data_IF_830190414722
#
_entry.id   IF_830190414722
#
_cell.length_a   1.000
_cell.length_b   1.000
_cell.length_c   1.000
_cell.angle_alpha   90.00
_cell.angle_beta   90.00
_cell.angle_gamma   90.00
#
_symmetry.space_group_name_H-M   'P 1'
#
loop_
_entity.id
_entity.type
_entity.pdbx_description
1 polymer ?
#
# COMPACT_ATOMS: atom_id res chain seq x y z
N UNK A 1 39.59 -12.20 -10.55
CA UNK A 1 38.81 -12.56 -9.60
C UNK A 1 37.89 -11.39 -9.85
N UNK A 2 36.11 -11.68 -10.37
CA UNK A 2 35.27 -11.19 -10.18
C UNK A 2 34.57 -10.89 -9.38
N UNK A 3 34.71 -9.56 -8.81
CA UNK A 3 34.13 -8.94 -7.72
C UNK A 3 32.53 -9.26 -7.45
N UNK A 4 32.12 -9.51 -6.35
CA UNK A 4 30.55 -10.05 -5.53
C UNK A 4 30.22 -8.46 -5.56
N UNK A 5 29.44 -7.93 -6.34
CA UNK A 5 29.09 -6.85 -5.90
C UNK A 5 27.70 -7.08 -5.18
N UNK A 6 26.52 -6.08 -4.28
CA UNK A 6 25.73 -6.52 -3.72
C UNK A 6 24.41 -6.39 -4.15
N UNK A 7 23.22 -6.84 -3.67
CA UNK A 7 22.21 -7.30 -4.71
C UNK A 7 21.32 -5.92 -4.35
N UNK A 8 20.30 -5.07 -5.30
CA UNK A 8 19.64 -4.26 -5.49
C UNK A 8 18.79 -4.63 -4.62
N UNK A 9 18.96 -2.54 -4.13
CA UNK A 9 17.87 -2.26 -3.64
C UNK A 9 16.07 -1.83 -3.57
N UNK A 10 15.02 -2.47 -3.70
CA UNK A 10 14.19 -2.30 -3.89
C UNK A 10 13.08 -1.70 -2.62
N UNK A 11 12.22 -0.84 -2.55
CA UNK A 11 11.41 -0.31 -1.59
C UNK A 11 10.29 -0.39 -1.82
N UNK A 12 9.40 -0.75 -1.31
CA UNK A 12 7.69 -0.65 -1.25
C UNK A 12 7.28 0.45 0.18
N UNK A 13 6.85 1.62 -0.86
CA UNK A 13 6.36 2.69 0.11
C UNK A 13 5.18 1.52 1.29
N UNK A 14 5.05 2.01 1.95
CA UNK A 14 3.99 1.24 3.49
C UNK A 14 3.42 2.77 3.92
N UNK A 15 2.41 3.40 3.10
CA UNK A 15 1.26 3.79 4.26
C UNK A 15 1.20 3.60 5.54
N UNK A 16 1.60 3.86 6.24
CA UNK A 16 1.29 3.72 7.75
C UNK A 16 0.50 4.76 7.93
N UNK A 17 -0.67 4.90 8.27
CA UNK A 17 -1.54 6.07 8.51
C UNK A 17 -1.72 6.05 10.05
N UNK A 18 -0.84 6.85 10.47
CA UNK A 18 -1.12 7.48 12.03
C UNK A 18 -1.75 8.60 11.93
N UNK A 19 -3.26 8.50 11.99
CA UNK A 19 -4.05 9.45 12.73
C UNK A 19 -5.33 9.05 12.43
N UNK A 20 -6.17 7.89 12.80
CA UNK A 20 -7.42 7.57 13.08
C UNK A 20 -8.17 8.71 14.40
N UNK A 21 -8.51 9.93 14.52
CA UNK A 21 -9.13 10.32 15.48
C UNK A 21 -10.39 9.63 15.44
N UNK A 22 -10.58 9.16 16.59
CA UNK A 22 -12.31 8.88 16.73
C UNK A 22 -13.53 9.07 16.41
N UNK A 23 -14.34 9.45 15.42
CA UNK A 23 -15.60 10.35 15.27
C UNK A 23 -16.03 9.34 16.05
N UNK A 24 -17.09 10.48 16.60
CA UNK A 24 -18.40 10.44 17.64
C UNK A 24 -19.81 10.43 17.24
N UNK A 25 -20.64 9.12 17.43
CA UNK A 25 -21.53 8.97 16.72
C UNK A 25 -22.49 9.91 17.10
N UNK A 26 -22.92 10.63 15.92
CA UNK A 26 -24.26 11.53 16.20
C UNK A 26 -25.47 10.67 15.16
N UNK A 27 -26.30 10.46 15.78
CA UNK A 27 -27.78 10.10 15.51
C UNK A 27 -28.56 11.19 14.59
N UNK A 28 -28.81 10.95 13.48
CA UNK A 28 -29.32 11.48 12.40
C UNK A 28 -29.54 10.95 11.09
N UNK A 29 -31.19 11.09 10.94
CA UNK A 29 -32.09 10.67 9.74
C UNK A 29 -31.09 9.72 8.22
N UNK A 30 -31.96 8.85 8.14
CA UNK A 30 -32.33 7.69 6.79
C UNK A 30 -32.57 8.85 5.75
N UNK A 31 -31.83 9.70 5.00
CA UNK A 31 -31.56 9.64 3.34
C UNK A 31 -31.33 8.81 3.07
N UNK A 32 -32.27 8.16 2.05
CA UNK A 32 -32.14 6.89 0.76
C UNK A 32 -30.66 7.18 0.51
N UNK A 33 -29.20 7.25 0.38
CA UNK A 33 -28.42 7.95 -0.26
C UNK A 33 -28.50 6.87 -2.11
N UNK A 34 -28.31 7.64 -2.59
CA UNK A 34 -28.41 6.99 -4.24
C UNK A 34 -26.98 5.80 -4.08
N UNK A 35 -25.75 5.86 -3.57
CA UNK A 35 -24.78 5.40 -3.56
C UNK A 35 -24.14 4.04 -2.64
N UNK A 36 -25.50 4.33 -1.52
CA UNK A 36 -25.37 3.21 -0.24
C UNK A 36 -25.16 1.56 -0.84
N UNK A 37 -23.73 1.29 -0.30
CA UNK A 37 -23.45 -0.26 -0.43
C UNK A 37 -22.74 -0.61 -1.59
N UNK A 38 -22.10 0.17 -2.44
CA UNK A 38 -21.09 0.05 -3.53
C UNK A 38 -19.97 -0.44 -3.35
N UNK A 39 -19.15 -1.71 -3.17
CA UNK A 39 -18.12 -2.13 -3.23
C UNK A 39 -17.41 -1.36 -4.49
N UNK A 40 -16.33 -0.24 -3.92
CA UNK A 40 -15.96 0.57 -5.02
C UNK A 40 -14.29 -0.36 -5.85
N UNK A 41 -13.81 -1.80 -4.89
CA UNK A 41 -13.27 -2.52 -5.24
C UNK A 41 -13.96 -3.45 -6.38
N UNK A 42 -15.27 -3.57 -6.22
CA UNK A 42 -15.98 -5.00 -7.14
C UNK A 42 -15.00 -6.45 -6.50
N UNK A 43 -15.04 -6.60 -5.88
CA UNK A 43 -14.35 -7.61 -5.41
C UNK A 43 -13.02 -7.92 -5.36
N UNK A 44 -12.44 -7.22 -6.03
CA UNK A 44 -10.73 -7.50 -6.26
C UNK A 44 -9.86 -7.13 -4.88
N UNK A 45 -10.88 -7.13 -3.72
CA UNK A 45 -10.02 -7.12 -2.01
C UNK A 45 -10.72 -7.92 -1.75
N UNK A 46 -9.75 -7.95 -0.52
CA UNK A 46 -10.61 -9.24 0.45
C UNK A 46 -11.36 -8.66 1.17
N UNK A 47 -11.77 -7.51 1.17
CA UNK A 47 -12.43 -6.74 2.01
C UNK A 47 -13.68 -5.59 1.58
N UNK A 48 -14.42 -5.88 1.11
CA UNK A 48 -15.62 -4.44 0.46
C UNK A 48 -15.30 -3.41 1.26
N UNK A 49 -15.12 -2.73 0.03
CA UNK A 49 -15.02 -1.21 0.26
C UNK A 49 -16.02 -0.20 0.25
N UNK A 50 -17.24 0.26 1.04
CA UNK A 50 -18.25 0.49 0.65
C UNK A 50 -18.06 1.83 0.47
N UNK A 51 -18.75 3.17 -0.41
CA UNK A 51 -18.89 4.10 -0.82
C UNK A 51 -20.03 5.16 -0.53
N UNK A 52 -19.59 6.01 0.10
CA UNK A 52 -21.23 6.83 1.03
C UNK A 52 -21.64 7.97 0.93
N UNK A 53 -21.91 8.67 0.44
CA UNK A 53 -22.23 10.30 0.56
C UNK A 53 -23.66 10.58 1.63
N UNK A 54 -23.34 11.08 2.32
CA UNK A 54 -24.38 11.90 3.24
C UNK A 54 -24.27 13.72 3.35
N UNK A 55 -23.11 14.23 2.65
CA UNK A 55 -23.38 15.49 2.58
C UNK A 55 -23.73 16.52 1.65
N UNK A 56 -23.87 16.14 0.43
CA UNK A 56 -24.01 16.55 -0.95
C UNK A 56 -24.52 15.53 -2.23
N UNK A 57 -25.36 15.67 -3.15
CA UNK A 57 -25.87 15.16 -4.29
C UNK A 57 -24.77 14.05 -5.09
N UNK A 58 -23.08 14.53 -5.06
CA UNK A 58 -22.14 14.03 -5.61
C UNK A 58 -22.80 12.27 -5.72
N UNK A 59 -22.33 12.12 -6.71
CA UNK A 59 -21.96 9.88 -7.05
C UNK A 59 -20.99 9.76 -6.52
N UNK A 60 -20.98 8.36 -6.66
CA UNK A 60 -19.36 7.64 -6.19
C UNK A 60 -18.78 8.19 -7.17
N UNK A 61 -17.50 8.30 -7.14
CA UNK A 61 -16.31 8.72 -8.19
C UNK A 61 -16.40 7.39 -9.30
N UNK A 62 -16.30 7.87 -10.46
CA UNK A 62 -16.52 7.10 -11.82
C UNK A 62 -15.05 7.55 -12.65
N UNK A 63 -14.78 8.54 -12.57
CA UNK A 63 -13.44 9.06 -13.46
C UNK A 63 -12.23 8.73 -13.78
N UNK A 64 -12.01 7.03 -12.94
CA UNK A 64 -11.01 6.25 -12.54
C UNK A 64 -11.06 4.91 -13.07
N UNK A 65 -10.38 3.92 -13.13
CA UNK A 65 -10.30 2.79 -12.97
C UNK A 65 -10.41 2.13 -11.25
N UNK A 66 -10.59 1.04 -10.81
CA UNK A 66 -10.04 0.47 -9.60
C UNK A 66 -8.99 -0.33 -9.91
N UNK A 67 -7.85 -0.46 -9.53
CA UNK A 67 -7.23 -1.72 -9.61
C UNK A 67 -6.61 -1.64 -8.10
N UNK A 68 -6.03 -3.26 -7.78
CA UNK A 68 -5.65 -3.88 -6.45
C UNK A 68 -3.91 -3.78 -6.15
N UNK A 69 -3.42 -3.69 -7.70
CA UNK A 69 -2.29 -4.08 -8.12
C UNK A 69 -1.69 -2.75 -9.14
N UNK A 70 -0.49 -2.25 -8.73
CA UNK A 70 0.00 -1.00 -9.70
C UNK A 70 0.17 -1.50 -11.70
N UNK A 71 -0.32 -1.04 -12.19
CA UNK A 71 -0.25 -1.21 -13.40
C UNK A 71 0.98 -0.43 -14.16
N UNK A 72 1.02 -0.51 -15.55
CA UNK A 72 2.44 0.07 -16.37
C UNK A 72 1.48 0.26 -17.97
N UNK A 73 1.80 1.41 -18.49
CA UNK A 73 1.01 1.85 -20.07
C UNK A 73 2.15 1.62 -20.61
N UNK A 74 3.09 2.16 -19.93
CA UNK A 74 4.89 2.35 -21.20
C UNK A 74 5.23 1.26 -20.41
N UNK A 75 6.31 0.37 -21.39
CA UNK A 75 7.07 -0.04 -21.08
C UNK A 75 7.82 0.48 -19.75
N UNK A 76 8.26 -0.98 -18.50
CA UNK A 76 9.22 -0.27 -17.53
C UNK A 76 10.18 -1.45 -17.47
N UNK A 77 11.54 -0.95 -16.91
CA UNK A 77 12.51 -2.62 -16.73
C UNK A 77 12.35 -2.75 -15.60
N UNK A 78 11.48 -3.45 -14.87
CA UNK A 78 11.33 -4.16 -13.85
C UNK A 78 11.98 -5.84 -14.30
N UNK A 79 13.10 -5.60 -13.26
CA UNK A 79 13.55 -6.66 -13.17
C UNK A 79 13.05 -7.83 -12.36
N UNK A 80 12.55 -8.80 -13.38
CA UNK A 80 11.97 -10.06 -12.70
C UNK A 80 12.35 -11.66 -12.29
N UNK A 81 13.39 -11.23 -13.06
CA UNK A 81 14.39 -12.54 -12.81
C UNK A 81 14.53 -13.42 -11.38
N UNK A 82 13.78 -14.21 -11.50
CA UNK A 82 14.31 -15.25 -10.03
C UNK A 82 15.31 -14.96 -9.74
N UNK A 83 16.91 -15.56 -10.43
CA UNK A 83 17.82 -15.51 -9.72
C UNK A 83 18.58 -14.68 -9.40
N UNK A 84 17.54 -13.57 -9.29
CA UNK A 84 17.95 -11.79 -8.59
C UNK A 84 17.41 -11.81 -7.64
N UNK A 85 16.62 -12.37 -7.29
CA UNK A 85 15.70 -12.50 -5.64
C UNK A 85 16.83 -12.97 -4.89
N UNK A 86 17.13 -11.89 -3.89
CA UNK A 86 17.53 -12.02 -2.19
C UNK A 86 16.86 -13.28 -1.82
N UNK A 87 16.72 -14.15 -0.95
CA UNK A 87 15.93 -15.13 -0.12
C UNK A 87 16.24 -15.55 0.69
N UNK A 88 15.63 -15.91 1.79
CA UNK A 88 16.00 -17.11 3.02
C UNK A 88 16.25 -18.73 2.87
N UNK A 89 16.34 -18.87 3.70
CA UNK A 89 17.00 -20.93 3.94
C UNK A 89 15.85 -20.85 4.97
N UNK A 90 14.95 -20.24 5.50
CA UNK A 90 14.43 -20.25 7.20
C UNK A 90 13.79 -21.74 6.94
N UNK A 91 13.80 -22.37 8.37
CA UNK A 91 13.02 -23.70 8.32
C UNK A 91 12.24 -23.07 9.21
N UNK A 92 12.02 -21.92 10.18
CA UNK A 92 11.30 -21.57 11.19
C UNK A 92 10.02 -20.54 10.33
N UNK A 93 9.28 -19.79 11.47
CA UNK A 93 8.35 -18.59 11.39
C UNK A 93 9.39 -17.32 10.38
N UNK A 94 10.21 -17.55 10.09
CA UNK A 94 11.16 -16.31 9.80
C UNK A 94 10.96 -14.96 10.55
N UNK A 95 10.87 -15.72 11.78
CA UNK A 95 11.31 -14.44 13.21
C UNK A 95 12.63 -14.73 13.70
N UNK A 96 13.68 -15.58 13.42
CA UNK A 96 14.76 -15.80 13.77
C UNK A 96 15.98 -14.55 13.52
N UNK A 97 16.81 -14.05 14.10
CA UNK A 97 17.67 -12.78 13.51
C UNK A 97 18.69 -13.44 12.30
N UNK A 98 18.48 -15.05 12.20
CA UNK A 98 19.05 -15.32 10.81
C UNK A 98 18.40 -15.26 9.82
N UNK A 99 17.09 -14.74 9.56
CA UNK A 99 16.05 -14.84 8.66
C UNK A 99 17.06 -13.41 7.78
N UNK A 100 17.85 -13.67 6.39
CA UNK A 100 17.96 -13.48 5.37
C UNK A 100 17.29 -11.92 4.77
N UNK A 101 15.79 -12.45 4.67
CA UNK A 101 15.39 -11.09 4.69
C UNK A 101 14.78 -10.22 5.52
N UNK A 102 15.33 -10.42 6.61
CA UNK A 102 14.95 -9.56 7.96
C UNK A 102 16.13 -8.51 7.85
N UNK A 103 16.87 -9.40 7.64
CA UNK A 103 18.68 -8.50 7.89
C UNK A 103 18.77 -7.47 6.41
N UNK A 104 17.74 -7.75 5.35
CA UNK A 104 17.86 -7.10 4.17
C UNK A 104 17.39 -5.47 4.63
N UNK A 105 16.23 -6.25 5.71
CA UNK A 105 15.38 -4.52 6.40
C UNK A 105 16.12 -4.06 8.16
N UNK A 106 17.62 -4.48 8.02
CA UNK A 106 18.15 -4.39 9.82
C UNK A 106 17.51 -5.67 10.53
N UNK A 107 16.52 -6.01 10.52
CA UNK A 107 15.46 -6.65 11.19
C UNK A 107 14.14 -7.06 10.65
N UNK A 108 13.65 -8.31 11.06
CA UNK A 108 11.86 -8.26 11.00
C UNK A 108 11.39 -7.57 11.68
N UNK A 109 10.74 -5.95 11.19
CA UNK A 109 9.79 -5.46 12.19
C UNK A 109 8.46 -5.61 11.99
N UNK A 110 8.44 -6.65 11.69
CA UNK A 110 6.66 -7.12 12.05
C UNK A 110 7.22 -8.22 13.34
N UNK A 111 5.69 -7.54 14.30
CA UNK A 111 5.35 -8.52 15.41
C UNK A 111 4.43 -9.96 14.86
N UNK A 112 3.93 -10.84 16.18
CA UNK A 112 3.24 -11.95 15.50
C UNK A 112 1.97 -11.47 14.92
N UNK A 113 1.40 -10.97 15.08
CA UNK A 113 0.64 -9.84 14.72
C UNK A 113 0.07 -9.63 13.28
N UNK A 114 1.63 -9.28 12.31
CA UNK A 114 1.95 -8.46 11.63
C UNK A 114 2.30 -6.91 11.09
N UNK A 115 2.39 -5.84 13.11
CA UNK A 115 2.08 -4.88 12.77
C UNK A 115 3.61 -4.48 13.40
N UNK A 116 4.00 -3.41 12.67
CA UNK A 116 5.55 -2.91 13.00
C UNK A 116 5.85 -2.77 14.36
N UNK A 117 7.06 -3.03 14.67
CA UNK A 117 7.64 -3.16 15.94
C UNK A 117 7.64 -1.27 16.62
N UNK A 118 7.50 -1.11 17.75
CA UNK A 118 7.59 -0.03 18.42
C UNK A 118 8.95 0.43 18.63
N UNK A 119 9.92 0.16 18.17
CA UNK A 119 11.25 0.84 17.56
C UNK A 119 11.47 1.13 15.85
N UNK A 120 10.49 0.96 15.06
CA UNK A 120 10.29 1.24 14.14
C UNK A 120 10.45 2.29 13.38
N UNK A 121 11.57 3.10 13.11
CA UNK A 121 11.60 4.58 12.86
C UNK A 121 10.44 4.93 11.94
N UNK A 122 9.49 5.96 12.25
CA UNK A 122 8.28 6.43 11.24
C UNK A 122 8.84 7.46 10.74
N UNK A 123 9.99 8.40 10.95
CA UNK A 123 10.23 9.49 10.64
C UNK A 123 11.35 8.87 9.16
N UNK A 124 12.14 8.51 9.15
CA UNK A 124 12.67 7.81 8.31
C UNK A 124 12.98 6.24 8.28
N UNK A 125 11.85 5.80 7.73
CA UNK A 125 11.45 4.20 7.39
C UNK A 125 12.35 3.43 6.73
N UNK A 126 13.01 2.22 7.23
CA UNK A 126 13.88 1.70 6.12
C UNK A 126 13.28 0.90 5.44
N UNK A 127 13.84 0.51 4.21
CA UNK A 127 13.20 -0.50 3.24
C UNK A 127 13.16 -1.76 3.99
N UNK A 128 11.77 -2.08 3.88
CA UNK A 128 11.11 -3.87 4.63
C UNK A 128 11.57 -4.58 2.81
N UNK A 129 12.33 -5.14 3.05
CA UNK A 129 12.01 -7.13 2.49
C UNK A 129 11.74 -7.99 2.67
N UNK A 130 10.25 -7.86 2.43
CA UNK A 130 9.35 -9.61 2.78
C UNK A 130 9.87 -10.56 2.28
N UNK A 131 9.48 -11.59 2.69
CA UNK A 131 9.63 -12.80 2.02
C UNK A 131 9.22 -13.16 0.77
N UNK A 132 9.72 -13.74 -0.44
CA UNK A 132 9.28 -14.54 -1.67
C UNK A 132 9.02 -15.67 -2.33
N UNK A 133 8.95 -15.60 -2.99
CA UNK A 133 8.87 -17.18 -3.69
C UNK A 133 10.07 -18.15 -3.70
N UNK A 134 11.42 -17.57 -3.98
CA UNK A 134 12.44 -17.86 -4.02
C UNK A 134 13.06 -18.07 -2.47
N UNK A 135 11.97 -18.04 -1.74
CA UNK A 135 12.85 -18.26 0.04
C UNK A 135 12.11 -19.39 0.22
N UNK A 136 12.64 -20.48 1.23
CA UNK A 136 12.20 -21.80 1.70
C UNK A 136 10.89 -21.96 2.37
N UNK A 137 11.10 -20.34 2.92
CA UNK A 137 10.07 -20.55 4.08
C UNK A 137 8.82 -20.83 3.93
N UNK A 138 7.69 -20.88 4.57
CA UNK A 138 6.42 -20.93 4.19
C UNK A 138 5.37 -20.10 3.98
N UNK A 139 4.26 -19.67 2.93
CA UNK A 139 3.63 -18.64 2.95
C UNK A 139 3.29 -18.19 3.45
N UNK A 140 2.83 -18.52 4.96
CA UNK A 140 2.32 -18.04 6.25
C UNK A 140 3.67 -17.61 7.47
N UNK A 141 4.41 -17.42 6.78
CA UNK A 141 5.64 -17.07 7.67
C UNK A 141 5.58 -15.31 8.07
N UNK A 142 6.09 -14.96 9.14
CA UNK A 142 5.89 -13.46 9.59
C UNK A 142 6.42 -12.08 8.73
N UNK A 143 7.32 -12.71 7.91
CA UNK A 143 7.88 -11.80 7.20
C UNK A 143 7.25 -11.34 5.92
N UNK A 144 5.83 -11.66 5.84
CA UNK A 144 4.82 -11.59 4.44
C UNK A 144 3.53 -10.90 5.14
N UNK A 145 3.43 -9.21 5.35
CA UNK A 145 2.28 -8.81 5.99
C UNK A 145 1.84 -7.65 4.67
N UNK A 146 2.23 -6.95 3.84
CA UNK A 146 1.71 -5.95 2.86
C UNK A 146 1.23 -7.58 1.53
N UNK A 147 2.74 -7.87 1.18
CA UNK A 147 2.07 -8.71 0.03
C UNK A 147 0.37 -9.92 0.44
N UNK A 148 0.27 -9.62 1.48
CA UNK A 148 -1.24 -10.73 2.07
C UNK A 148 -2.45 -9.34 1.60
N UNK A 149 -2.41 -8.34 1.42
CA UNK A 149 -3.11 -7.41 1.04
C UNK A 149 -4.23 -6.78 2.19
N UNK A 150 -5.02 -5.87 1.31
CA UNK A 150 -5.49 -4.91 2.72
C UNK A 150 -6.57 -5.99 3.39
N UNK A 151 -6.54 -5.30 4.95
CA UNK A 151 -7.38 -6.24 5.65
C UNK A 151 -7.72 -5.65 6.59
N UNK A 152 -7.94 -4.15 6.13
CA UNK A 152 -8.58 -2.96 7.40
C UNK A 152 -9.89 -2.80 6.77
N UNK A 153 -11.04 -2.68 7.55
CA UNK A 153 -12.37 -2.19 7.37
C UNK A 153 -12.19 -0.73 6.65
N UNK A 154 -11.93 -0.23 5.49
CA UNK A 154 -12.24 0.72 4.84
C UNK A 154 -13.41 1.78 4.34
N UNK A 155 -13.94 2.69 4.51
CA UNK A 155 -15.11 3.14 3.90
C UNK A 155 -14.76 4.60 2.95
N UNK A 156 -15.19 4.68 1.76
CA UNK A 156 -14.99 5.87 0.95
C UNK A 156 -16.49 6.58 1.63
N UNK A 157 -15.42 7.84 1.73
CA UNK A 157 -16.99 9.00 2.44
C UNK A 157 -16.96 10.41 1.68
N UNK A 158 -17.76 10.99 1.05
CA UNK A 158 -17.52 12.26 1.18
C UNK A 158 -17.92 13.24 2.46
N UNK A 159 -16.75 14.11 2.17
CA UNK A 159 -16.42 15.36 3.41
C UNK A 159 -17.40 16.35 3.43
N UNK A 160 -16.97 17.02 4.02
CA UNK A 160 -17.99 18.53 4.21
C UNK A 160 -17.07 19.24 3.47
N UNK A 161 -15.56 19.39 3.17
CA UNK A 161 -14.56 20.82 2.65
C UNK A 161 -13.79 20.06 1.61
N UNK A 162 -13.58 18.77 1.61
CA UNK A 162 -12.12 18.33 1.04
C UNK A 162 -12.77 16.77 -0.38
N UNK A 163 -13.95 16.83 -0.37
CA UNK A 163 -14.07 16.19 -1.36
C UNK A 163 -14.39 14.73 -1.42
N UNK A 164 -13.75 13.88 -1.60
CA UNK A 164 -14.00 12.41 -1.40
C UNK A 164 -12.87 11.88 -0.39
N UNK A 165 -13.15 11.56 0.87
CA UNK A 165 -11.95 10.80 1.56
C UNK A 165 -12.17 9.36 1.93
N UNK A 166 -11.01 8.80 3.02
CA UNK A 166 -11.28 7.59 3.11
C UNK A 166 -11.34 7.40 5.06
N UNK A 167 -12.01 6.82 5.52
CA UNK A 167 -12.47 6.46 6.98
C UNK A 167 -11.85 4.88 7.36
N UNK A 168 -11.65 4.77 8.53
CA UNK A 168 -11.70 3.81 9.35
C UNK A 168 -13.01 3.45 9.52
N UNK A 169 -13.50 1.78 9.71
CA UNK A 169 -14.65 1.48 10.21
C UNK A 169 -14.54 0.71 11.62
N UNK A 170 -13.22 0.50 12.02
CA UNK A 170 -13.07 -0.12 13.05
C UNK A 170 -11.61 0.73 13.53
N UNK A 171 -11.70 0.28 15.18
CA UNK A 171 -9.95 0.70 15.86
C UNK A 171 -8.84 -0.25 14.48
N UNK A 172 -7.61 0.88 15.16
CA UNK A 172 -6.02 0.08 13.86
C UNK A 172 -5.30 0.09 14.68
N UNK A 173 -5.07 -1.19 15.76
CA UNK A 173 -3.44 -0.93 16.39
C UNK A 173 -3.04 -0.03 15.82
N UNK A 174 -1.41 0.60 16.75
CA UNK A 174 -0.70 0.90 15.85
C UNK A 174 0.33 0.19 15.46
N UNK A 175 0.89 0.55 14.05
CA UNK A 175 1.61 -0.15 13.20
C UNK A 175 0.99 -1.30 11.98
N UNK A 176 -0.38 -1.55 12.41
CA UNK A 176 -0.82 -2.18 11.79
C UNK A 176 -0.62 -1.74 9.98
N UNK A 177 -0.01 -2.63 9.09
CA UNK A 177 -0.37 -2.03 7.69
C UNK A 177 -2.12 -1.91 7.43
N UNK A 178 -2.30 -0.77 6.69
CA UNK A 178 -3.84 -0.89 6.18
C UNK A 178 -4.01 -0.48 4.73
N UNK A 179 -3.20 -0.11 3.38
CA UNK A 179 -3.45 -0.51 1.96
C UNK A 179 -1.79 0.06 1.75
N UNK A 180 -1.81 -0.27 0.31
CA UNK A 180 -0.46 0.33 -0.37
C UNK A 180 -1.16 1.52 -1.40
N UNK A 181 -0.25 2.15 -1.69
CA UNK A 181 -0.49 3.45 -2.67
C UNK A 181 -0.43 2.75 -3.94
N UNK A 182 -1.51 2.29 -4.63
CA UNK A 182 -1.55 1.74 -6.31
C UNK A 182 -2.05 2.75 -6.69
N UNK A 183 -1.45 2.70 -8.23
CA UNK A 183 -1.68 3.47 -9.57
C UNK A 183 -0.79 2.98 -10.66
N UNK A 184 -0.61 3.62 -12.13
CA UNK A 184 0.44 3.47 -12.55
C UNK A 184 1.85 3.74 -12.62
N UNK A 185 2.36 2.96 -12.64
CA UNK A 185 3.93 3.42 -12.35
C UNK A 185 4.35 4.28 -13.66
N UNK A 186 5.11 5.35 -13.48
CA UNK A 186 5.54 6.12 -14.77
C UNK A 186 7.05 6.47 -14.57
N UNK A 187 7.66 7.34 -15.60
CA UNK A 187 9.00 7.78 -15.41
C UNK A 187 8.90 9.29 -14.70
N UNK A 188 9.50 9.60 -14.52
CA UNK A 188 9.70 11.63 -13.82
C UNK A 188 9.65 11.91 -15.57
N UNK A 189 10.17 11.71 -16.27
CA UNK A 189 10.28 12.29 -17.67
C UNK A 189 8.28 12.17 -17.95
N UNK A 190 7.70 11.03 -18.00
CA UNK A 190 6.24 11.01 -17.95
C UNK A 190 5.44 12.24 -17.15
N UNK A 191 5.75 11.91 -15.79
CA UNK A 191 5.49 12.28 -15.09
C UNK A 191 4.71 14.32 -15.41
N UNK A 192 6.25 14.46 -15.77
CA UNK A 192 6.42 15.98 -15.74
C UNK A 192 5.52 16.38 -17.51
N UNK A 193 5.16 16.12 -17.62
CA UNK A 193 4.38 16.19 -19.08
C UNK A 193 2.86 16.14 -18.79
N UNK A 194 2.48 15.15 -17.60
CA UNK A 194 0.59 15.23 -17.01
C UNK A 194 0.28 16.99 -16.90
N UNK A 195 -1.14 16.82 -17.02
CA UNK A 195 -1.78 18.26 -16.62
C UNK A 195 -2.21 17.65 -14.92
N UNK A 196 -2.21 17.22 -14.25
CA UNK A 196 -2.52 16.92 -13.30
C UNK A 196 -1.37 16.08 -12.50
N UNK A 197 -1.31 16.43 -11.38
CA UNK A 197 -0.12 15.83 -10.33
C UNK A 197 -1.01 16.05 -8.73
N UNK A 198 -2.22 16.26 -9.25
CA UNK A 198 -2.88 15.68 -7.44
C UNK A 198 -2.25 14.81 -6.92
N UNK A 199 -2.65 13.51 -8.24
CA UNK A 199 -2.22 12.16 -7.48
C UNK A 199 -0.40 11.10 -7.87
N UNK A 200 0.07 11.94 -7.61
CA UNK A 200 1.08 11.42 -7.74
C UNK A 200 1.99 11.01 -6.28
N UNK A 201 2.50 9.89 -6.77
CA UNK A 201 3.56 9.83 -5.63
C UNK A 201 5.37 9.22 -6.21
N UNK A 202 5.70 9.96 -5.33
CA UNK A 202 7.30 9.70 -5.51
C UNK A 202 8.05 8.69 -5.21
N UNK A 203 8.79 7.93 -6.05
CA UNK A 203 9.49 6.51 -5.55
C UNK A 203 11.00 7.02 -5.46
N UNK A 204 11.68 8.03 -4.10
CA UNK A 204 12.83 8.44 -4.02
C UNK A 204 13.77 7.26 -4.38
N UNK A 205 14.66 7.13 -5.33
CA UNK A 205 15.86 6.57 -5.45
C UNK A 205 17.38 7.40 -5.45
N UNK A 206 17.40 7.59 -4.84
CA UNK A 206 18.88 8.69 -4.84
C UNK A 206 20.13 8.50 -6.05
N UNK A 207 19.42 7.39 -6.61
CA UNK A 207 20.79 6.34 -7.42
C UNK A 207 20.60 6.09 -8.90
N UNK A 208 19.04 6.30 -9.10
CA UNK A 208 18.69 6.21 -10.13
C UNK A 208 17.67 6.23 -10.82
N UNK A 209 17.11 6.15 -12.45
CA UNK A 209 15.89 6.71 -12.81
C UNK A 209 14.51 6.92 -11.68
N UNK A 210 14.29 8.23 -11.43
CA UNK A 210 12.98 8.67 -10.89
C UNK A 210 11.71 8.02 -11.39
N UNK A 211 11.02 7.06 -10.61
CA UNK A 211 10.03 6.80 -10.84
C UNK A 211 8.76 7.76 -9.82
N UNK A 212 7.01 7.20 -10.66
CA UNK A 212 6.26 7.68 -10.16
C UNK A 212 4.97 6.72 -9.98
N UNK A 213 4.07 6.89 -9.06
CA UNK A 213 2.67 6.14 -9.06
C UNK A 213 2.07 7.09 -9.15
N UNK A 214 1.15 7.25 -10.24
CA UNK A 214 -0.09 8.16 -10.81
C UNK A 214 -1.12 7.20 -10.39
N UNK A 215 -1.98 7.96 -9.56
CA UNK A 215 -3.24 7.26 -9.25
C UNK A 215 -4.51 8.04 -9.83
N UNK A 216 -4.06 8.78 -11.01
CA UNK A 216 -5.43 9.58 -11.56
C UNK A 216 -6.34 9.00 -12.30
N UNK A 217 -6.06 7.69 -13.10
CA UNK A 217 -6.47 6.93 -13.83
C UNK A 217 -6.73 6.09 -13.34
N UNK A 218 -5.98 4.90 -12.97
CA UNK A 218 -5.68 3.82 -12.39
C UNK A 218 -5.23 4.08 -11.38
N UNK A 219 -5.76 3.23 -9.94
CA UNK A 219 -5.31 3.43 -8.32
C UNK A 219 -6.76 2.46 -8.12
N UNK A 220 -6.07 2.42 -6.77
CA UNK A 220 -7.06 1.36 -5.52
C UNK A 220 -7.59 2.69 -4.59
N UNK A 221 -7.92 2.63 -3.23
CA UNK A 221 -8.71 3.10 -2.46
C UNK A 221 -7.60 4.44 -1.62
N UNK A 222 -6.68 4.40 -1.52
CA UNK A 222 -5.11 4.95 -1.69
C UNK A 222 -5.47 6.57 -2.29
N UNK A 223 -6.06 6.59 -3.20
CA UNK A 223 -5.82 7.95 -3.96
C UNK A 223 -7.03 8.68 -3.85
N UNK A 224 -7.67 8.25 -2.32
CA UNK A 224 -8.70 9.12 -1.45
C UNK A 224 -8.26 9.51 0.03
N UNK A 225 -6.75 9.07 -0.12
CA UNK A 225 -6.45 9.34 1.27
C UNK A 225 -5.62 11.07 1.43
#
# INVERSE_FOLDING_TARGET
>A
QPGTEPPERRGGVILSLAQARAASRSSGRSFSSPCAGRDIARGYERIPIPCINSVDGEPCPVNYKYISQNCVTSPMNVDRNITHLQYCVCIDDCSSSKCMCGQLSMRCWYDREGRLLPEFNTAEPPLIFECNHACSCWRNCRNRVVQNGLRTRLQLFRTRKMGWGVRTMQDIPLGTFVCEYVGELISDSEANVREEDCYLFDLGNKDRDVYCIDARFYGNVSRFI
#
